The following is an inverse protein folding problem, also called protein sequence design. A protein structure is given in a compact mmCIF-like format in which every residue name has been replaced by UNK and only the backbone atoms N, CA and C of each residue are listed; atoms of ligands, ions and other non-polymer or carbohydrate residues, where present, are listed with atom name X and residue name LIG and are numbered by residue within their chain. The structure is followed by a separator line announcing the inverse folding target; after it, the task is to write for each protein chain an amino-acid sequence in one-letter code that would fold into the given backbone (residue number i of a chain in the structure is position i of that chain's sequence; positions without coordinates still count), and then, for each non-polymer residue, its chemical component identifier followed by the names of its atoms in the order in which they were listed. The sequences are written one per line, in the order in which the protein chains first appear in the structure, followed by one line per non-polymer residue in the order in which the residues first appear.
data_IF_539410278765
#
_entry.id   IF_539410278765
#
_cell.length_a   1.000
_cell.length_b   1.000
_cell.length_c   1.000
_cell.angle_alpha   90.00
_cell.angle_beta   90.00
_cell.angle_gamma   90.00
#
_symmetry.space_group_name_H-M   'P 1'
#
loop_
_entity.id
_entity.type
_entity.pdbx_description
1 polymer ?
#
# COMPACT_ATOMS: atom_id res chain seq x y z
N UNK A 1 56.45 37.55 -41.62
CA UNK A 1 55.15 37.94 -41.33
C UNK A 1 54.34 37.31 -41.04
N UNK A 2 53.83 36.36 -40.40
CA UNK A 2 52.91 35.42 -39.93
C UNK A 2 52.10 35.69 -38.84
N UNK A 3 50.72 35.90 -39.18
CA UNK A 3 49.83 36.12 -38.01
C UNK A 3 49.04 35.09 -37.27
N UNK A 4 49.16 34.90 -36.12
CA UNK A 4 48.88 33.81 -35.42
C UNK A 4 47.24 33.68 -34.98
N UNK A 5 46.38 33.31 -35.71
CA UNK A 5 44.77 33.30 -35.12
C UNK A 5 44.64 32.28 -33.77
N UNK A 6 43.73 33.14 -32.50
CA UNK A 6 43.53 32.59 -31.78
C UNK A 6 42.16 31.79 -31.82
N UNK A 7 41.94 30.63 -31.93
CA UNK A 7 40.91 30.13 -31.22
C UNK A 7 40.03 29.87 -29.99
N UNK A 8 39.55 30.75 -29.70
CA UNK A 8 38.91 30.22 -28.52
C UNK A 8 37.61 29.39 -28.51
N UNK A 9 37.50 28.06 -27.94
CA UNK A 9 37.21 27.08 -27.95
C UNK A 9 36.00 27.41 -26.59
N UNK A 10 34.55 27.88 -27.02
CA UNK A 10 33.59 28.21 -25.62
C UNK A 10 33.34 26.55 -25.60
N UNK A 11 33.65 25.84 -24.20
CA UNK A 11 32.68 25.00 -23.57
C UNK A 11 31.60 25.48 -22.88
N UNK A 12 30.41 25.19 -23.78
CA UNK A 12 29.39 25.46 -22.84
C UNK A 12 28.99 24.05 -22.15
N UNK A 13 28.81 23.82 -20.77
CA UNK A 13 28.78 22.86 -19.83
C UNK A 13 27.21 23.42 -19.61
N UNK A 14 26.12 22.26 -20.11
CA UNK A 14 24.96 21.97 -20.40
C UNK A 14 24.48 21.61 -18.79
N UNK A 15 24.28 22.42 -17.90
CA UNK A 15 23.62 21.89 -16.13
C UNK A 15 22.51 21.16 -17.04
N UNK A 16 22.27 20.02 -16.92
CA UNK A 16 21.09 19.03 -17.08
C UNK A 16 20.25 18.77 -15.18
N UNK A 17 19.89 19.40 -14.96
CA UNK A 17 18.88 19.51 -13.99
C UNK A 17 17.78 18.27 -13.90
N UNK A 18 18.52 17.57 -13.78
CA UNK A 18 17.97 16.28 -13.58
C UNK A 18 16.65 16.68 -12.16
N UNK A 19 15.33 16.85 -12.57
CA UNK A 19 14.38 17.07 -11.53
C UNK A 19 13.94 15.57 -11.41
N UNK A 20 14.96 15.43 -9.85
CA UNK A 20 14.46 14.04 -9.23
C UNK A 20 13.06 14.51 -8.85
N UNK A 21 11.71 14.01 -9.48
CA UNK A 21 10.30 14.10 -8.82
C UNK A 21 10.72 12.73 -7.47
N UNK A 22 10.89 13.82 -6.14
CA UNK A 22 10.84 12.91 -5.05
C UNK A 22 9.60 11.34 -5.04
N UNK A 23 9.86 10.56 -5.19
CA UNK A 23 9.03 8.98 -5.47
C UNK A 23 8.11 9.60 -3.71
N UNK A 24 7.20 9.89 -3.94
CA UNK A 24 6.15 10.17 -2.43
C UNK A 24 5.75 8.88 -2.02
N UNK A 25 6.38 8.24 -1.28
CA UNK A 25 6.50 6.66 -0.86
C UNK A 25 4.93 5.91 -0.29
N UNK A 26 3.75 7.01 0.10
CA UNK A 26 2.56 7.17 0.59
C UNK A 26 2.08 8.42 0.18
N UNK A 27 0.64 8.19 -0.57
CA UNK A 27 0.42 9.61 -0.68
C UNK A 27 -0.41 10.15 0.55
N UNK A 28 -0.12 10.84 1.71
CA UNK A 28 -0.45 11.37 2.51
C UNK A 28 -1.69 12.31 2.36
N UNK A 29 -1.10 13.42 1.10
CA UNK A 29 -1.81 14.14 0.75
C UNK A 29 -2.38 13.88 -0.99
N UNK A 30 -3.58 14.13 -1.42
CA UNK A 30 -4.28 13.72 -2.94
C UNK A 30 -4.47 15.00 -3.25
N UNK A 31 -4.51 15.74 -4.44
CA UNK A 31 -5.46 16.81 -5.29
C UNK A 31 -6.61 16.01 -6.06
N UNK A 32 -7.49 16.80 -6.40
CA UNK A 32 -8.52 15.94 -6.79
C UNK A 32 -7.84 15.36 -8.20
N UNK A 33 -7.33 16.08 -8.98
CA UNK A 33 -6.67 15.28 -10.23
C UNK A 33 -6.05 13.50 -10.14
N UNK A 34 -5.49 13.73 -8.58
CA UNK A 34 -4.47 12.16 -8.37
C UNK A 34 -5.40 11.64 -7.89
N UNK A 35 -6.64 11.85 -7.28
CA UNK A 35 -7.58 11.08 -7.04
C UNK A 35 -8.48 10.65 -7.76
N UNK A 36 -8.80 11.49 -9.13
CA UNK A 36 -9.32 10.89 -10.40
C UNK A 36 -8.37 9.87 -11.34
N UNK A 37 -7.25 10.24 -11.33
CA UNK A 37 -6.24 8.83 -11.39
C UNK A 37 -5.74 8.04 -11.46
N UNK A 38 -5.81 7.70 -9.71
CA UNK A 38 -5.80 6.74 -8.98
C UNK A 38 -7.08 5.88 -9.27
N UNK A 39 -8.43 7.00 -9.32
CA UNK A 39 -9.63 5.71 -9.90
C UNK A 39 -9.61 5.27 -11.28
N UNK A 40 -9.24 5.98 -12.28
CA UNK A 40 -8.86 5.10 -13.68
C UNK A 40 -7.93 4.21 -13.87
N UNK A 41 -6.79 4.36 -12.89
CA UNK A 41 -6.33 3.29 -12.73
C UNK A 41 -6.48 2.18 -11.79
N UNK A 42 -7.35 2.41 -11.08
CA UNK A 42 -8.39 1.05 -10.88
C UNK A 42 -9.02 0.73 -11.65
N UNK A 43 -9.63 0.92 -12.24
CA UNK A 43 -10.94 1.11 -13.23
C UNK A 43 -10.52 0.39 -14.84
N UNK A 44 -9.29 0.63 -15.24
CA UNK A 44 -8.56 0.43 -16.58
C UNK A 44 -8.96 -1.33 -16.64
N UNK A 45 -7.59 -1.63 -15.69
CA UNK A 45 -7.45 -3.16 -15.88
C UNK A 45 -8.44 -4.10 -15.20
N UNK A 46 -9.69 -3.38 -14.59
CA UNK A 46 -10.72 -4.07 -14.14
C UNK A 46 -11.63 -4.40 -15.82
N UNK A 47 -11.94 -3.14 -16.37
CA UNK A 47 -12.89 -3.08 -17.74
C UNK A 47 -12.03 -4.10 -18.54
N UNK A 48 -10.93 -4.30 -18.89
CA UNK A 48 -9.95 -5.28 -19.57
C UNK A 48 -10.42 -6.68 -19.24
N UNK A 49 -10.41 -7.08 -18.30
CA UNK A 49 -10.52 -8.70 -17.46
C UNK A 49 -12.27 -8.90 -17.76
N UNK A 50 -12.09 -10.23 -18.67
CA UNK A 50 -12.66 -10.86 -18.94
C UNK A 50 -13.35 -12.05 -18.74
N UNK A 51 -12.37 -12.54 -17.97
CA UNK A 51 -12.82 -13.75 -17.20
C UNK A 51 -12.78 -14.07 -15.84
N UNK A 52 -13.07 -14.67 -14.90
CA UNK A 52 -12.74 -14.70 -13.52
C UNK A 52 -11.36 -14.70 -13.14
N UNK A 53 -10.77 -15.26 -13.97
CA UNK A 53 -9.66 -15.53 -13.55
C UNK A 53 -8.61 -14.33 -13.84
N UNK A 54 -8.73 -13.39 -14.95
CA UNK A 54 -8.17 -12.02 -15.14
C UNK A 54 -8.57 -11.60 -14.24
N UNK A 55 -10.10 -11.58 -13.84
CA UNK A 55 -10.65 -10.43 -12.49
C UNK A 55 -9.85 -10.76 -11.63
N UNK A 56 -9.35 -12.14 -10.48
CA UNK A 56 -8.68 -12.28 -9.99
C UNK A 56 -6.83 -12.13 -9.76
N UNK A 57 -6.79 -12.32 -10.86
CA UNK A 57 -5.26 -11.19 -11.45
C UNK A 57 -5.25 -10.28 -10.79
N UNK A 58 -5.76 -9.35 -11.10
CA UNK A 58 -6.15 -7.68 -10.93
C UNK A 58 -5.95 -7.71 -9.49
N UNK A 59 -6.98 -8.11 -8.78
CA UNK A 59 -7.41 -8.14 -7.42
C UNK A 59 -6.08 -8.47 -6.54
N UNK A 60 -5.44 -9.48 -7.07
CA UNK A 60 -3.91 -10.17 -6.27
C UNK A 60 -3.18 -8.75 -6.45
N UNK A 61 -2.93 -8.60 -8.15
CA UNK A 61 -1.61 -7.55 -7.96
C UNK A 61 -2.28 -6.19 -7.42
N UNK A 62 -3.20 -5.96 -7.14
CA UNK A 62 -3.84 -4.76 -6.38
C UNK A 62 -3.35 -5.11 -5.04
N UNK A 63 -3.67 -5.65 -4.37
CA UNK A 63 -3.08 -6.15 -3.39
C UNK A 63 -1.84 -6.42 -2.99
N UNK A 64 -1.10 -6.81 -3.95
CA UNK A 64 0.62 -6.78 -3.57
C UNK A 64 1.31 -5.67 -3.95
N UNK A 65 0.55 -5.05 -4.71
CA UNK A 65 1.28 -2.96 -5.01
C UNK A 65 0.98 -2.22 -3.68
N UNK A 66 0.86 -2.70 -2.77
CA UNK A 66 0.67 -2.00 -1.33
C UNK A 66 0.77 -3.08 -0.10
N UNK A 67 1.49 -3.70 -0.45
CA UNK A 67 2.03 -4.92 0.52
C UNK A 67 3.49 -4.92 0.85
N UNK A 68 3.76 -5.12 2.47
CA UNK A 68 4.66 -4.56 2.77
C UNK A 68 5.44 -5.95 3.87
N UNK A 69 6.20 -6.29 3.82
CA UNK A 69 6.64 -7.93 4.68
C UNK A 69 6.79 -8.72 3.77
N UNK A 70 6.65 -10.11 4.09
CA UNK A 70 6.62 -11.47 3.12
C UNK A 70 5.78 -11.12 2.18
N UNK A 71 6.38 -11.69 1.19
CA UNK A 71 5.16 -12.12 -0.55
C UNK A 71 4.83 -13.44 -0.30
N UNK A 72 3.37 -13.40 0.23
CA UNK A 72 2.64 -14.81 0.01
C UNK A 72 2.94 -15.48 -1.21
N UNK A 73 3.70 -15.52 -1.91
CA UNK A 73 4.05 -16.42 -3.31
C UNK A 73 4.83 -17.18 -2.85
N UNK A 74 6.38 -16.61 -2.09
CA UNK A 74 7.12 -16.87 -1.86
C UNK A 74 7.37 -17.86 -0.36
N UNK A 75 6.65 -17.07 0.54
CA UNK A 75 6.17 -17.43 1.79
C UNK A 75 4.98 -17.13 2.21
N UNK A 76 4.22 -18.35 2.22
CA UNK A 76 2.62 -18.22 2.45
C UNK A 76 2.46 -17.73 4.03
N UNK A 77 3.77 -18.11 4.68
CA UNK A 77 3.36 -17.57 6.45
C UNK A 77 3.99 -16.49 7.07
N UNK A 78 4.73 -15.85 6.09
CA UNK A 78 5.35 -14.98 6.60
C UNK A 78 4.42 -13.72 7.01
N UNK A 79 5.36 -13.16 7.92
CA UNK A 79 4.51 -11.96 8.06
C UNK A 79 3.95 -10.43 7.40
N UNK A 80 2.93 -10.43 7.15
CA UNK A 80 2.85 -8.99 6.12
C UNK A 80 1.83 -8.40 6.65
N UNK A 81 1.40 -6.95 5.69
CA UNK A 81 0.58 -6.13 5.79
C UNK A 81 0.08 -5.47 4.49
N UNK A 82 -1.12 -5.15 4.45
CA UNK A 82 -1.97 -4.74 3.48
C UNK A 82 -1.73 -3.14 3.93
N UNK A 83 -1.35 -2.07 3.04
CA UNK A 83 -1.52 -0.89 3.60
C UNK A 83 -2.94 0.24 2.83
N UNK A 84 -4.18 0.32 3.34
CA UNK A 84 -5.04 0.49 2.77
C UNK A 84 -4.91 2.76 2.64
N UNK A 85 -4.09 2.80 1.60
CA UNK A 85 -4.03 4.29 1.64
C UNK A 85 -4.63 4.82 0.96
N UNK A 86 -4.75 6.44 1.03
CA UNK A 86 -6.11 6.92 -0.02
C UNK A 86 -6.25 6.42 -1.27
N UNK A 87 -4.66 6.24 -2.01
CA UNK A 87 -4.60 5.62 -3.30
C UNK A 87 -5.31 4.23 -3.71
N UNK A 88 -4.87 3.52 -2.79
CA UNK A 88 -5.83 2.50 -2.39
C UNK A 88 -7.09 2.07 -2.59
N UNK A 89 -7.45 2.55 -2.00
CA UNK A 89 -9.00 2.90 -1.74
C UNK A 89 -9.36 3.37 -2.86
N UNK A 90 -9.13 4.90 -4.08
CA UNK A 90 -9.69 5.02 -4.84
C UNK A 90 -9.14 4.09 -5.88
N UNK A 91 -8.10 3.54 -6.15
CA UNK A 91 -8.10 2.16 -7.18
C UNK A 91 -9.29 1.52 -6.92
N UNK A 92 -9.49 1.00 -5.75
CA UNK A 92 -10.67 0.20 -5.30
C UNK A 92 -11.79 0.32 -5.52
N UNK A 93 -12.31 1.78 -5.56
CA UNK A 93 -13.50 2.28 -5.92
C UNK A 93 -13.17 1.99 -7.74
N UNK A 94 -12.65 2.32 -8.56
CA UNK A 94 -12.43 2.05 -9.58
C UNK A 94 -12.77 0.85 -10.19
N UNK A 95 -12.09 -0.37 -9.57
CA UNK A 95 -12.35 -1.39 -9.42
C UNK A 95 -13.82 -2.10 -9.65
N UNK A 96 -14.63 -1.26 -8.40
CA UNK A 96 -15.47 -1.47 -8.33
C UNK A 96 -16.92 -1.13 -9.56
N UNK A 97 -16.60 0.54 -9.78
CA UNK A 97 -17.16 0.96 -10.66
C UNK A 97 -17.38 0.23 -12.38
N UNK A 98 -16.05 -0.69 -12.45
CA UNK A 98 -15.92 -1.29 -13.61
C UNK A 98 -16.85 -2.56 -13.81
N UNK A 99 -16.81 -2.82 -12.69
CA UNK A 99 -17.23 -4.57 -11.57
C UNK A 99 -18.61 -3.93 -11.97
N UNK A 100 -19.61 -3.04 -11.56
CA UNK A 100 -20.76 -2.74 -11.49
C UNK A 100 -21.45 -2.33 -12.78
N UNK A 101 -20.45 -1.21 -13.33
CA UNK A 101 -20.64 -1.07 -15.15
C UNK A 101 -20.86 -2.53 -15.69
N UNK A 102 -19.87 -3.59 -15.91
CA UNK A 102 -20.03 -4.57 -16.37
C UNK A 102 -21.61 -4.97 -16.19
N UNK A 103 -21.52 -5.54 -14.97
CA UNK A 103 -23.09 -6.25 -14.32
C UNK A 103 -24.21 -5.23 -14.72
N UNK A 104 -24.63 -4.34 -14.87
CA UNK A 104 -25.42 -3.66 -14.88
C UNK A 104 -25.55 -3.04 -16.64
N UNK A 105 -24.80 -3.41 -17.42
CA UNK A 105 -24.19 -2.97 -18.81
C UNK A 105 -24.63 -1.30 -19.04
N UNK A 106 -24.21 -0.74 -18.01
CA UNK A 106 -24.69 1.22 -18.04
C UNK A 106 -23.01 1.53 -17.78
N UNK A 107 -22.45 2.59 -17.57
CA UNK A 107 -21.38 3.53 -16.66
C UNK A 107 -21.67 4.13 -15.26
N UNK A 108 -21.12 3.88 -14.52
CA UNK A 108 -21.38 3.60 -13.17
C UNK A 108 -20.31 4.32 -12.46
N UNK A 109 -20.10 5.30 -12.14
CA UNK A 109 -19.21 6.54 -11.51
C UNK A 109 -19.63 6.49 -10.09
N UNK A 110 -18.74 6.62 -9.21
CA UNK A 110 -18.68 6.60 -8.14
C UNK A 110 -18.78 8.01 -7.81
N UNK A 111 -19.85 8.71 -6.65
CA UNK A 111 -20.01 9.78 -6.05
C UNK A 111 -19.26 10.62 -5.74
N UNK A 112 -19.03 12.27 -6.10
CA UNK A 112 -17.49 12.89 -5.74
C UNK A 112 -17.81 13.17 -4.72
N UNK A 113 -18.65 13.03 -3.44
CA UNK A 113 -18.95 12.74 -2.03
C UNK A 113 -17.78 12.12 -1.87
N UNK A 114 -17.89 10.62 -2.40
CA UNK A 114 -17.04 9.87 -1.76
C UNK A 114 -15.70 9.78 -1.88
N UNK A 115 -15.47 10.23 -2.92
CA UNK A 115 -13.76 10.61 -3.47
C UNK A 115 -13.23 11.52 -2.34
N UNK A 116 -14.03 12.67 -2.73
CA UNK A 116 -13.80 13.54 -1.31
C UNK A 116 -13.07 12.80 -0.39
N UNK A 117 -14.55 12.27 0.75
CA UNK A 117 -14.33 11.49 1.79
C UNK A 117 -12.36 10.56 1.94
N UNK A 118 -12.31 9.90 0.65
CA UNK A 118 -11.30 9.67 0.90
C UNK A 118 -10.02 10.11 0.55
N UNK A 119 -10.20 11.18 -0.04
CA UNK A 119 -9.07 12.20 -0.19
C UNK A 119 -8.87 13.53 1.41
N UNK A 120 -10.00 13.36 1.90
CA UNK A 120 -10.04 14.18 3.69
C UNK A 120 -9.61 13.10 4.18
N UNK A 121 -9.40 11.91 4.50
CA UNK A 121 -9.14 10.93 5.51
C UNK A 121 -8.08 10.98 6.42
N UNK A 122 -8.17 11.19 7.41
CA UNK A 122 -6.98 11.56 8.08
C UNK A 122 -5.93 10.52 8.65
N UNK A 123 -6.32 9.36 8.42
CA UNK A 123 -5.42 7.93 9.05
C UNK A 123 -5.51 6.83 7.52
N UNK A 124 -4.54 6.47 7.96
CA UNK A 124 -4.41 4.69 7.36
C UNK A 124 -4.86 4.15 7.99
N UNK A 125 -5.53 2.56 7.02
CA UNK A 125 -5.66 1.41 7.60
C UNK A 125 -4.62 0.46 7.33
N UNK A 126 -4.36 -0.36 7.82
CA UNK A 126 -2.93 -1.89 7.77
C UNK A 126 -4.18 -2.84 8.28
N UNK A 127 -3.70 -3.59 7.15
CA UNK A 127 -4.39 -5.20 7.05
C UNK A 127 -3.18 -6.53 7.83
N UNK A 128 -3.39 -6.70 8.47
CA UNK A 128 -1.75 -6.99 9.17
C UNK A 128 -2.41 -8.80 8.75
N UNK A 129 -1.11 -9.48 8.13
CA UNK A 129 -1.76 -10.95 8.10
C UNK A 129 -0.14 -11.86 8.81
N UNK A 130 -1.00 -12.56 9.60
CA UNK A 130 -0.14 -13.33 10.69
C UNK A 130 0.17 -15.01 10.47
N UNK A 131 0.72 -15.90 10.79
CA UNK A 131 0.36 -17.25 10.90
C UNK A 131 1.02 -17.82 12.53
N UNK A 132 0.30 -18.18 13.03
CA UNK A 132 0.62 -19.12 14.09
C UNK A 132 0.16 -20.84 14.21
N UNK A 133 0.14 -21.31 15.61
CA UNK A 133 -0.23 -22.06 16.00
C UNK A 133 -1.93 -22.84 15.90
N UNK A 134 -2.20 -22.36 17.39
CA UNK A 134 -3.35 -22.17 17.20
C UNK A 134 -4.40 -21.24 17.05
N UNK A 135 -5.58 -21.17 16.85
CA UNK A 135 -6.82 -20.56 15.66
C UNK A 135 -7.17 -19.00 16.41
N UNK A 136 -6.19 -19.09 17.36
CA UNK A 136 -6.85 -17.73 18.27
C UNK A 136 -5.38 -16.84 18.62
N UNK A 137 -3.92 -17.71 18.15
CA UNK A 137 -2.14 -16.98 18.10
C UNK A 137 -2.67 -15.14 18.14
N UNK A 138 -3.72 -14.52 17.77
CA UNK A 138 -3.60 -13.28 16.72
C UNK A 138 -4.89 -12.15 18.01
N UNK A 139 -5.35 -13.26 18.58
CA UNK A 139 -6.27 -12.56 19.57
C UNK A 139 -5.88 -11.80 20.75
N UNK A 140 -5.84 -10.13 21.11
CA UNK A 140 -5.34 -9.41 21.49
C UNK A 140 -4.14 -8.82 21.43
N UNK A 141 -4.03 -9.25 19.76
CA UNK A 141 -2.72 -8.48 19.47
C UNK A 141 -2.27 -6.88 19.31
N UNK A 142 -0.94 -6.56 20.19
CA UNK A 142 -1.24 -4.80 19.59
C UNK A 142 -0.17 -4.74 18.84
N UNK A 143 -0.07 -3.61 18.11
CA UNK A 143 0.64 -2.93 16.40
C UNK A 143 0.82 -1.69 17.01
N UNK A 144 2.15 -1.55 16.49
CA UNK A 144 2.71 -0.21 16.51
C UNK A 144 3.53 -0.08 15.25
N UNK A 145 3.59 1.38 14.78
CA UNK A 145 4.72 1.53 13.45
C UNK A 145 6.11 2.02 14.30
N UNK A 146 6.99 1.36 14.10
CA UNK A 146 8.54 1.85 14.29
C UNK A 146 9.14 2.55 13.47
N UNK A 147 9.52 3.95 13.58
CA UNK A 147 10.27 4.39 12.62
C UNK A 147 11.81 4.69 13.04
N UNK A 148 13.15 4.19 13.61
CA UNK A 148 14.13 4.41 14.17
C UNK A 148 13.96 4.43 15.43
N UNK A 149 14.30 5.40 16.67
CA UNK A 149 13.59 5.22 17.54
C UNK A 149 12.43 5.67 17.96
N UNK A 150 11.56 6.44 17.36
CA UNK A 150 10.15 6.98 17.13
C UNK A 150 9.13 5.59 17.32
N UNK A 151 8.08 5.42 18.27
CA UNK A 151 7.15 4.42 18.61
C UNK A 151 5.79 5.29 17.98
N UNK A 152 5.12 4.86 17.06
CA UNK A 152 3.15 5.30 16.69
C UNK A 152 2.54 4.37 17.12
N UNK A 153 1.87 4.45 17.77
CA UNK A 153 0.76 3.88 18.53
C UNK A 153 -0.29 3.60 17.37
N UNK A 154 -0.99 2.64 16.99
CA UNK A 154 -1.88 2.55 16.34
C UNK A 154 -3.26 3.25 16.74
N UNK A 155 -4.37 4.34 16.57
CA UNK A 155 -5.12 4.62 16.97
C UNK A 155 -6.39 3.72 17.21
N UNK A 156 -6.56 2.66 16.24
CA UNK A 156 -7.52 1.91 16.98
C UNK A 156 -6.66 0.23 16.32
N UNK A 157 -7.68 -0.72 16.75
CA UNK A 157 -6.67 -1.74 16.31
C UNK A 157 -8.18 -3.08 16.81
N UNK A 158 -8.62 -3.48 15.67
CA UNK A 158 -9.44 -4.28 15.26
C UNK A 158 -9.65 -5.51 15.69
N UNK A 159 -10.58 -6.31 16.00
CA UNK A 159 -10.90 -7.70 16.64
C UNK A 159 -9.55 -8.52 15.77
N UNK A 160 -9.28 -9.27 15.83
CA UNK A 160 -8.07 -10.32 14.75
C UNK A 160 -9.46 -11.73 14.53
N UNK A 161 -9.34 -11.69 13.41
CA UNK A 161 -10.48 -12.72 12.76
C UNK A 161 -10.03 -14.38 13.64
N UNK A 162 -10.69 -14.90 13.92
CA UNK A 162 -10.11 -16.68 14.17
C UNK A 162 -9.59 -17.01 12.94
N UNK A 163 -8.44 -17.74 13.48
CA UNK A 163 -7.40 -18.37 12.35
C UNK A 163 -8.31 -19.53 11.70
N UNK A 164 -7.94 -19.38 10.56
CA UNK A 164 -8.02 -20.29 9.21
C UNK A 164 -7.14 -21.26 9.39
N UNK A 165 -7.44 -22.56 9.05
CA UNK A 165 -6.35 -23.60 8.71
C UNK A 165 -5.32 -23.24 7.60
N UNK A 166 -4.39 -23.09 7.43
CA UNK A 166 -3.14 -22.93 6.33
C UNK A 166 -3.03 -24.67 5.80
N UNK A 167 -3.12 -24.81 4.83
CA UNK A 167 -3.34 -25.63 3.66
C UNK A 167 -1.84 -26.18 3.21
N UNK A 168 -0.57 -24.83 3.51
CA UNK A 168 0.59 -25.21 3.71
C UNK A 168 1.76 -26.02 4.51
N UNK A 169 2.77 -25.78 4.09
CA UNK A 169 3.91 -26.49 5.11
C UNK A 169 4.02 -24.82 5.83
N UNK A 170 4.10 -25.10 7.56
CA UNK A 170 4.28 -24.27 8.37
C UNK A 170 3.06 -23.84 9.71
N UNK A 171 2.87 -22.99 10.54
CA UNK A 171 2.52 -22.80 11.27
C UNK A 171 0.70 -22.83 10.97
N UNK A 172 -0.02 -23.77 11.90
CA UNK A 172 -1.29 -24.34 11.27
C UNK A 172 -2.67 -23.38 10.78
N UNK A 173 -2.63 -22.24 11.47
CA UNK A 173 -3.34 -21.07 11.14
C UNK A 173 -2.59 -19.95 10.70
N UNK A 174 -3.95 -19.12 10.25
CA UNK A 174 -3.59 -17.82 9.28
C UNK A 174 -4.42 -16.64 9.86
N UNK A 175 -4.31 -15.69 10.34
CA UNK A 175 -4.89 -15.17 10.56
C UNK A 175 -5.01 -13.22 10.39
N UNK A 176 -6.12 -12.57 10.71
CA UNK A 176 -5.96 -11.20 9.99
C UNK A 176 -6.64 -10.58 11.06
N UNK A 177 -6.04 -9.15 11.40
CA UNK A 177 -6.35 -7.86 11.61
C UNK A 177 -6.24 -6.86 11.03
N UNK A 178 -7.01 -5.65 11.47
CA UNK A 178 -6.99 -4.23 11.07
C UNK A 178 -6.31 -3.24 12.14
N UNK A 179 -5.66 -2.44 11.71
CA UNK A 179 -5.27 -1.05 12.48
C UNK A 179 -5.42 0.01 11.76
N UNK A 180 -5.60 1.30 12.70
CA UNK A 180 -5.81 2.33 12.00
C UNK A 180 -4.70 3.83 12.32
N UNK A 181 -3.76 3.83 12.10
CA UNK A 181 -2.32 4.90 11.99
C UNK A 181 -3.07 6.32 11.45
N UNK A 182 -2.79 7.28 12.17
CA UNK A 182 -2.68 8.82 11.71
C UNK A 182 -1.97 9.11 10.73
N UNK A 183 -2.10 9.79 9.76
CA UNK A 183 -0.73 9.83 8.68
C UNK A 183 -0.20 11.07 9.54
N UNK A 184 -0.58 12.02 9.76
CA UNK A 184 0.13 12.63 10.59
C UNK A 184 1.54 12.30 11.41
N UNK A 185 1.70 11.42 12.53
CA UNK A 185 1.72 10.51 13.13
C UNK A 185 3.36 10.27 13.09
N UNK A 186 3.00 9.80 11.17
CA UNK A 186 4.40 8.89 11.11
C UNK A 186 5.13 9.75 9.87
N UNK A 187 6.29 9.66 9.22
CA UNK A 187 7.22 10.52 8.32
C UNK A 187 6.95 9.11 6.90
N UNK A 188 6.46 9.29 5.83
CA UNK A 188 6.10 8.21 4.72
C UNK A 188 7.29 8.11 4.45
N UNK A 189 8.04 9.19 4.10
CA UNK A 189 9.69 8.48 3.68
C UNK A 189 10.69 7.83 4.69
N UNK A 190 10.47 7.47 5.88
CA UNK A 190 11.54 6.78 7.00
C UNK A 190 11.25 5.65 6.87
N UNK A 191 12.21 4.62 7.35
CA UNK A 191 12.41 3.42 7.18
C UNK A 191 11.85 3.04 7.95
N UNK A 192 10.44 2.09 8.04
CA UNK A 192 9.52 1.66 8.63
C UNK A 192 9.69 0.54 8.99
N UNK A 193 9.41 -0.32 9.99
CA UNK A 193 8.58 -1.11 10.40
C UNK A 193 7.11 -1.76 11.50
N UNK A 194 6.14 -1.88 11.01
CA UNK A 194 5.20 -2.68 11.89
C UNK A 194 5.63 -3.66 12.96
N UNK A 195 5.38 -3.53 14.36
CA UNK A 195 6.06 -4.10 15.50
C UNK A 195 4.90 -4.79 15.81
N UNK A 196 4.76 -6.30 15.91
CA UNK A 196 2.89 -6.92 16.12
C UNK A 196 3.47 -7.17 17.51
N UNK A 197 3.12 -7.23 18.86
CA UNK A 197 3.35 -7.80 19.82
C UNK A 197 1.93 -8.68 20.24
N UNK A 198 2.08 -9.96 20.36
CA UNK A 198 1.08 -11.19 20.76
C UNK A 198 1.16 -11.44 22.69
N UNK A 199 0.03 -11.92 22.83
CA UNK A 199 -0.28 -11.78 24.35
C UNK A 199 0.84 -12.86 24.56
N UNK A 200 1.22 -13.56 24.28
CA UNK A 200 2.30 -14.45 24.77
C UNK A 200 3.87 -14.41 24.87
N UNK A 201 3.65 -12.83 24.52
CA UNK A 201 5.08 -12.09 24.66
C UNK A 201 5.90 -12.01 23.04
N UNK A 202 5.35 -13.16 22.08
CA UNK A 202 6.19 -12.86 20.95
C UNK A 202 6.16 -11.31 20.08
N UNK A 203 6.96 -10.99 19.81
CA UNK A 203 7.07 -10.09 18.69
C UNK A 203 7.53 -10.50 17.32
N UNK A 204 6.85 -9.98 16.48
CA UNK A 204 6.65 -9.85 15.25
C UNK A 204 6.88 -8.80 14.40
N UNK A 205 7.93 -8.75 13.70
CA UNK A 205 8.39 -6.99 12.77
C UNK A 205 8.45 -7.72 11.37
N UNK A 206 7.35 -6.89 10.87
CA UNK A 206 6.86 -6.51 9.81
C UNK A 206 7.91 -5.06 9.15
N UNK A 207 9.21 -5.62 8.41
CA UNK A 207 9.55 -4.65 7.60
C UNK A 207 8.92 -3.64 6.81
N UNK A 208 8.62 -2.64 7.02
CA UNK A 208 7.65 -1.44 5.75
C UNK A 208 8.30 -0.53 4.99
N UNK A 209 8.43 -0.41 3.66
CA UNK A 209 9.17 0.32 2.70
C UNK A 209 8.65 0.74 1.97
N UNK A 210 7.67 1.93 2.75
CA UNK A 210 6.98 3.11 2.37
C UNK A 210 7.28 2.85 0.76
N UNK A 211 8.25 3.49 0.22
CA UNK A 211 8.96 3.47 -1.15
C UNK A 211 8.76 3.03 -2.37
N UNK A 212 8.35 1.84 -1.72
CA UNK A 212 7.87 0.63 -2.52
C UNK A 212 6.23 0.41 -2.89
N UNK A 213 5.06 1.26 -1.63
CA UNK A 213 4.18 0.96 -1.67
C UNK A 213 3.46 1.62 -3.11
N UNK A 214 3.06 1.37 -3.78
CA UNK A 214 1.92 2.72 -5.05
C UNK A 214 0.22 3.10 -4.73
#
# INVERSE_FOLDING_TARGET
MVAQGNLVAGLLAGLFLVLINPAFAIDVKLTTEEAQKALEAGRAPMEKANSPEEVKKVLQHASMATRVGADPEKDACGASAILRTKRYRLEAFGRQEASESKKRKTDIRMPDEFIRKVVDMPNMEVEVQLCGDDEYFAEGALIELQQGSKKVKAIDVGKAERGRKNEGSGPAYRSRFTAVFAYESFDPNAQSAFVVNLQDGKEIRIPADFSKVK
#
